data_IF_141842869556
#
_entry.id   IF_141842869556
#
_cell.length_a   1.000
_cell.length_b   1.000
_cell.length_c   1.000
_cell.angle_alpha   90.00
_cell.angle_beta   90.00
_cell.angle_gamma   90.00
#
_symmetry.space_group_name_H-M   'P 1'
#
loop_
_entity.id
_entity.type
_entity.pdbx_description
1 polymer ?
#
# COMPACT_ATOMS: atom_id res chain seq x y z
N UNK A 1 15.94 -31.72 -42.36
CA UNK A 1 16.71 -30.49 -42.00
C UNK A 1 15.06 -29.82 -41.17
N UNK A 2 14.94 -29.64 -39.94
CA UNK A 2 13.75 -29.84 -38.93
C UNK A 2 14.34 -28.24 -37.96
N UNK A 3 14.04 -27.11 -38.72
CA UNK A 3 13.89 -25.73 -37.87
C UNK A 3 13.66 -25.60 -37.09
N UNK A 4 14.52 -25.52 -35.96
CA UNK A 4 14.28 -25.88 -34.34
C UNK A 4 14.00 -24.27 -34.12
N UNK A 5 12.59 -23.62 -34.20
CA UNK A 5 12.16 -22.19 -33.88
C UNK A 5 13.01 -22.08 -32.40
N UNK A 6 13.92 -21.28 -31.67
CA UNK A 6 13.82 -20.66 -29.77
C UNK A 6 12.58 -19.81 -29.91
N UNK A 7 12.23 -20.02 -29.17
CA UNK A 7 10.95 -18.89 -28.42
C UNK A 7 12.03 -18.49 -27.40
N UNK A 8 12.65 -17.27 -27.68
CA UNK A 8 13.11 -16.43 -26.51
C UNK A 8 11.51 -15.72 -25.71
N UNK A 9 11.46 -16.12 -24.62
CA UNK A 9 10.43 -15.70 -23.50
C UNK A 9 11.35 -14.59 -23.12
N UNK A 10 11.13 -13.36 -23.83
CA UNK A 10 11.66 -12.22 -22.77
C UNK A 10 11.06 -11.88 -21.71
N UNK A 11 11.33 -11.85 -20.19
CA UNK A 11 10.69 -11.81 -19.74
C UNK A 11 10.48 -10.38 -19.03
N UNK A 12 8.94 -10.31 -19.34
CA UNK A 12 8.76 -8.74 -18.62
C UNK A 12 9.32 -8.41 -17.55
N UNK A 13 9.92 -7.57 -17.41
CA UNK A 13 10.51 -6.93 -16.58
C UNK A 13 10.03 -5.60 -15.93
N UNK A 14 8.69 -5.93 -14.75
CA UNK A 14 8.17 -5.32 -14.22
C UNK A 14 9.44 -3.98 -13.81
N UNK A 15 8.86 -3.09 -13.91
CA UNK A 15 10.39 -2.12 -13.75
C UNK A 15 9.84 -1.03 -12.41
N UNK A 16 10.34 -2.19 -11.68
CA UNK A 16 10.54 -1.45 -9.91
C UNK A 16 11.40 -0.02 -10.41
N UNK A 17 10.21 0.85 -10.34
CA UNK A 17 10.37 2.18 -10.23
C UNK A 17 10.40 2.93 -8.67
N UNK A 18 11.64 3.13 -8.54
CA UNK A 18 11.71 3.76 -7.12
C UNK A 18 11.71 5.21 -7.21
N UNK A 19 10.69 5.81 -6.37
CA UNK A 19 10.78 7.14 -6.44
C UNK A 19 9.40 7.53 -6.84
N UNK A 20 8.69 6.30 -8.28
CA UNK A 20 8.06 6.91 -8.87
C UNK A 20 6.50 6.83 -7.85
N UNK A 21 5.10 7.73 -8.24
CA UNK A 21 4.19 7.80 -7.61
C UNK A 21 3.13 6.58 -8.49
N UNK A 22 3.65 5.45 -7.01
CA UNK A 22 2.76 4.34 -6.88
C UNK A 22 1.26 4.21 -6.82
N UNK A 23 0.82 5.45 -6.50
CA UNK A 23 -0.61 5.54 -6.46
C UNK A 23 -1.61 6.11 -8.25
N UNK A 24 -0.69 6.62 -8.74
CA UNK A 24 -1.28 7.19 -10.48
C UNK A 24 -2.08 6.46 -10.95
N UNK A 25 -3.54 6.10 -11.44
CA UNK A 25 -4.14 5.83 -12.26
C UNK A 25 -4.34 4.50 -11.39
N UNK A 26 -4.26 4.86 -10.23
CA UNK A 26 -4.99 3.17 -9.52
C UNK A 26 -6.08 3.79 -9.02
N UNK A 27 -7.16 2.85 -8.18
CA UNK A 27 -8.94 2.37 -8.42
C UNK A 27 -8.83 3.05 -6.70
N UNK A 28 -9.87 4.47 -7.28
CA UNK A 28 -9.31 4.43 -5.27
C UNK A 28 -10.83 5.36 -4.91
N UNK A 29 -11.17 5.62 -3.92
CA UNK A 29 -12.56 5.51 -3.00
C UNK A 29 -12.39 6.72 -2.30
N UNK A 30 -13.97 7.23 -1.88
CA UNK A 30 -13.92 7.43 -0.55
C UNK A 30 -15.18 7.73 -0.03
N UNK A 31 -15.48 8.58 1.11
CA UNK A 31 -16.54 8.19 2.02
C UNK A 31 -18.04 8.72 1.55
N UNK A 32 -18.29 9.74 0.64
CA UNK A 32 -19.30 10.37 0.20
C UNK A 32 -18.45 11.19 -0.99
N UNK A 33 -19.68 11.24 -1.82
CA UNK A 33 -19.05 12.03 -3.00
C UNK A 33 -19.94 13.23 -3.46
N UNK A 34 -19.33 14.46 -3.54
CA UNK A 34 -20.39 15.94 -4.02
C UNK A 34 -20.65 15.71 -5.06
N UNK A 35 -21.75 16.15 -5.00
CA UNK A 35 -22.16 16.44 -6.59
C UNK A 35 -22.93 17.48 -6.86
N UNK A 36 -22.77 18.18 -8.14
CA UNK A 36 -23.11 19.76 -8.05
C UNK A 36 -22.93 19.69 -9.61
N UNK A 37 -23.88 19.92 -10.46
CA UNK A 37 -23.96 20.53 -11.89
C UNK A 37 -22.76 19.86 -12.82
N UNK A 38 -22.13 20.34 -13.69
CA UNK A 38 -21.13 19.70 -13.88
C UNK A 38 -19.77 19.07 -13.49
N UNK A 39 -19.89 19.12 -12.04
CA UNK A 39 -18.66 19.00 -11.36
C UNK A 39 -18.39 17.13 -10.82
N UNK A 40 -17.83 16.78 -11.48
CA UNK A 40 -17.07 15.61 -10.83
C UNK A 40 -15.87 15.73 -10.29
N UNK A 41 -16.43 15.15 -9.00
CA UNK A 41 -15.37 15.04 -8.11
C UNK A 41 -15.53 13.81 -7.07
N UNK A 42 -15.19 12.74 -7.96
CA UNK A 42 -14.86 11.53 -7.65
C UNK A 42 -13.37 10.99 -6.96
N UNK A 43 -13.51 10.11 -6.46
CA UNK A 43 -12.06 9.58 -5.54
C UNK A 43 -11.00 9.90 -6.78
N UNK A 44 -11.16 9.31 -8.08
CA UNK A 44 -10.12 8.89 -8.99
C UNK A 44 -9.25 10.40 -9.69
N UNK A 45 -10.23 11.58 -9.45
CA UNK A 45 -9.30 12.63 -9.56
C UNK A 45 -7.85 13.19 -8.68
N UNK A 46 -7.83 12.47 -7.58
CA UNK A 46 -6.63 12.62 -6.89
C UNK A 46 -5.41 11.38 -7.28
N UNK A 47 -5.89 10.90 -8.19
CA UNK A 47 -4.76 9.93 -8.94
C UNK A 47 -4.55 9.59 -10.13
N UNK A 48 -4.84 10.89 -11.53
CA UNK A 48 -5.30 11.08 -12.49
C UNK A 48 -3.61 11.63 -13.13
N UNK A 49 -2.78 12.68 -11.95
CA UNK A 49 -1.87 12.36 -12.11
C UNK A 49 -2.18 14.42 -12.68
N UNK A 50 -3.05 15.25 -12.56
CA UNK A 50 -3.52 15.94 -13.00
C UNK A 50 -4.01 16.97 -11.48
N UNK A 51 -2.37 18.23 -11.05
CA UNK A 51 -2.74 18.36 -10.19
C UNK A 51 -3.08 20.50 -10.38
N UNK A 52 -4.16 20.48 -11.20
CA UNK A 52 -4.77 21.27 -10.95
C UNK A 52 -5.56 21.77 -10.06
N UNK A 53 -5.49 22.76 -8.97
CA UNK A 53 -5.89 23.19 -7.85
C UNK A 53 -7.53 23.56 -8.13
N UNK A 54 -8.30 23.40 -9.20
CA UNK A 54 -9.73 24.12 -9.69
C UNK A 54 -10.79 22.94 -9.60
N UNK A 55 -11.67 23.01 -8.29
CA UNK A 55 -12.33 21.76 -8.31
C UNK A 55 -13.45 21.86 -10.17
N UNK A 56 -13.92 23.16 -10.27
CA UNK A 56 -15.01 23.31 -11.26
C UNK A 56 -14.06 22.57 -12.55
N UNK A 57 -12.49 22.38 -13.03
CA UNK A 57 -11.85 21.75 -13.76
C UNK A 57 -11.82 20.25 -13.97
N UNK A 58 -12.85 19.87 -12.62
CA UNK A 58 -12.79 18.36 -12.87
C UNK A 58 -12.11 17.47 -11.98
N UNK A 59 -10.63 18.36 -11.41
CA UNK A 59 -9.27 18.05 -11.01
C UNK A 59 -9.14 17.10 -9.63
N UNK A 60 -10.17 17.53 -9.01
CA UNK A 60 -10.17 17.65 -7.39
C UNK A 60 -11.57 16.36 -6.63
N UNK A 61 -10.66 15.74 -5.56
CA UNK A 61 -11.93 15.00 -5.09
C UNK A 61 -12.84 16.05 -4.38
N UNK A 62 -14.31 15.81 -3.38
CA UNK A 62 -14.76 16.04 -2.75
C UNK A 62 -15.87 15.11 -2.03
N UNK A 63 -15.92 15.13 -0.70
CA UNK A 63 -17.08 14.68 0.15
C UNK A 63 -18.03 15.72 0.57
N UNK A 64 -19.15 15.07 0.96
CA UNK A 64 -20.85 16.13 1.09
C UNK A 64 -20.73 16.43 2.42
N UNK A 65 -21.44 17.58 2.90
CA UNK A 65 -22.08 18.11 3.93
C UNK A 65 -22.46 17.02 4.96
N UNK A 66 -21.63 17.34 5.75
CA UNK A 66 -22.89 16.61 7.09
C UNK A 66 -21.82 14.92 7.31
N UNK A 67 -20.82 14.85 6.56
CA UNK A 67 -19.82 13.68 6.30
C UNK A 67 -19.13 13.56 7.31
N UNK A 68 -18.99 13.38 8.68
CA UNK A 68 -18.30 13.51 9.77
C UNK A 68 -17.13 12.86 10.10
N UNK A 69 -16.74 11.43 9.31
CA UNK A 69 -16.31 10.54 8.84
C UNK A 69 -15.41 10.35 7.99
N UNK A 70 -15.01 11.41 7.07
CA UNK A 70 -14.70 11.76 5.93
C UNK A 70 -13.08 11.22 5.54
N UNK A 71 -13.53 10.12 4.54
CA UNK A 71 -11.74 9.52 4.46
C UNK A 71 -11.97 9.29 2.84
N UNK A 72 -10.75 9.57 2.12
CA UNK A 72 -10.54 8.82 0.82
C UNK A 72 -9.36 7.73 0.70
N UNK A 73 -9.01 6.37 0.21
CA UNK A 73 -7.95 5.66 -0.08
C UNK A 73 -7.82 5.38 -1.43
N UNK A 74 -7.00 4.80 -1.90
CA UNK A 74 -6.52 4.15 -2.91
C UNK A 74 -5.70 2.70 -2.80
N UNK A 75 -6.61 1.77 -3.35
CA UNK A 75 -5.77 0.52 -3.50
C UNK A 75 -4.52 0.47 -4.50
N UNK A 76 -3.47 0.24 -4.00
CA UNK A 76 -2.05 0.47 -4.98
C UNK A 76 -2.14 -1.03 -5.71
N UNK A 77 -2.63 -2.19 -5.79
CA UNK A 77 -2.51 -3.44 -5.94
C UNK A 77 -1.52 -4.24 -5.32
N UNK A 78 -0.90 -3.42 -5.00
CA UNK A 78 0.80 -4.39 -4.58
C UNK A 78 0.95 -4.09 -3.50
N UNK A 79 1.73 -4.53 -2.85
CA UNK A 79 2.19 -4.46 -1.10
C UNK A 79 3.44 -3.48 -1.39
N UNK A 80 3.64 -2.23 -0.77
CA UNK A 80 4.54 -1.24 -0.75
C UNK A 80 4.95 -0.72 1.02
N UNK A 81 6.53 -1.01 1.00
CA UNK A 81 6.35 0.16 2.14
C UNK A 81 6.57 1.69 1.97
N UNK A 82 5.58 2.10 2.28
CA UNK A 82 5.28 3.49 1.91
C UNK A 82 6.33 4.27 2.71
N UNK A 83 6.64 5.52 2.51
CA UNK A 83 7.60 6.22 2.57
C UNK A 83 7.45 7.62 3.39
N UNK A 84 6.51 7.89 2.13
CA UNK A 84 5.83 9.40 1.96
C UNK A 84 4.77 9.81 0.85
N UNK A 85 4.34 11.44 1.33
CA UNK A 85 3.05 11.15 0.11
C UNK A 85 3.41 12.90 0.11
N UNK A 86 2.90 12.89 -1.00
CA UNK A 86 2.69 14.75 -1.56
C UNK A 86 0.88 14.72 -1.60
N UNK A 87 0.31 15.71 -0.95
CA UNK A 87 -0.79 16.28 -1.28
C UNK A 87 -0.99 17.44 -2.07
N UNK A 88 -1.65 17.41 -3.36
CA UNK A 88 -2.24 18.62 -3.52
C UNK A 88 -3.61 19.49 -3.12
N UNK A 89 -3.48 20.69 -2.57
CA UNK A 89 -4.67 20.74 -2.13
C UNK A 89 -5.63 22.05 -3.53
N UNK A 90 -6.62 22.59 -3.44
CA UNK A 90 -7.24 22.91 -3.82
C UNK A 90 -6.90 25.08 -3.76
N UNK A 91 -7.39 25.70 -4.62
CA UNK A 91 -6.71 26.98 -4.45
C UNK A 91 -7.75 28.23 -3.92
N UNK A 92 -8.64 27.43 -3.63
CA UNK A 92 -9.72 28.23 -2.74
C UNK A 92 -10.35 27.72 -1.74
N UNK A 93 -10.57 27.91 -1.06
CA UNK A 93 -11.37 27.06 0.93
C UNK A 93 -10.31 26.06 0.97
N UNK A 94 -8.94 26.33 1.43
CA UNK A 94 -8.14 25.19 1.46
C UNK A 94 -7.93 24.77 2.75
N UNK A 95 -8.84 25.28 3.51
CA UNK A 95 -8.97 24.71 4.94
C UNK A 95 -9.86 23.55 5.32
N UNK A 96 -10.67 23.23 3.81
CA UNK A 96 -11.17 22.30 3.86
C UNK A 96 -10.03 20.90 3.53
N UNK A 97 -8.89 21.23 3.65
CA UNK A 97 -7.93 19.72 3.34
C UNK A 97 -7.07 20.18 4.83
N UNK A 98 -7.23 19.78 6.14
CA UNK A 98 -6.53 19.96 7.52
C UNK A 98 -7.16 18.92 8.32
N UNK A 99 -6.60 18.80 9.47
CA UNK A 99 -6.62 17.65 10.72
C UNK A 99 -6.40 16.21 9.72
N UNK A 100 -5.32 16.03 9.01
CA UNK A 100 -5.39 14.67 8.38
C UNK A 100 -4.23 13.78 9.26
N UNK A 101 -4.99 12.46 9.31
CA UNK A 101 -4.79 11.33 9.23
C UNK A 101 -3.95 10.23 8.18
N UNK A 102 -2.90 10.04 7.95
CA UNK A 102 -2.29 9.34 6.68
C UNK A 102 -2.16 7.82 7.39
N UNK A 103 -2.69 6.50 6.53
CA UNK A 103 -2.64 5.95 7.06
C UNK A 103 -2.58 4.36 6.07
N UNK A 104 -1.98 3.18 6.29
CA UNK A 104 -1.26 2.22 5.30
C UNK A 104 -2.28 0.76 6.18
N UNK A 105 -3.07 0.66 5.07
CA UNK A 105 -3.67 -0.62 5.29
C UNK A 105 -3.32 -1.96 4.42
N UNK A 106 -3.52 -3.25 4.97
CA UNK A 106 -3.59 -4.47 4.39
C UNK A 106 -4.51 -5.35 3.64
N UNK A 107 -6.13 -4.55 3.94
CA UNK A 107 -7.12 -5.11 3.74
C UNK A 107 -7.98 -3.44 3.71
N UNK A 108 -8.73 -3.74 2.67
CA UNK A 108 -10.09 -3.14 1.96
C UNK A 108 -10.97 -2.31 3.38
N UNK A 109 -10.61 -1.32 3.67
CA UNK A 109 -11.55 -1.23 4.88
C UNK A 109 -13.31 -1.06 4.32
N UNK A 110 -13.68 -2.16 5.50
CA UNK A 110 -15.22 -2.50 4.93
C UNK A 110 -16.10 -1.76 5.78
N UNK A 111 -15.27 -1.30 7.55
CA UNK A 111 -15.97 0.31 8.30
C UNK A 111 -14.55 1.23 8.96
N UNK A 112 -14.93 2.47 8.79
CA UNK A 112 -14.07 2.65 10.10
C UNK A 112 -14.38 2.54 11.30
N UNK A 113 -13.50 3.11 12.62
CA UNK A 113 -11.96 2.72 11.91
C UNK A 113 -11.68 1.53 11.23
N UNK A 114 -10.47 2.10 10.51
CA UNK A 114 -10.40 0.65 9.40
C UNK A 114 -9.13 -0.43 10.20
N UNK A 115 -9.91 -1.48 10.73
CA UNK A 115 -8.93 -2.48 11.48
C UNK A 115 -7.85 -2.27 11.25
N UNK A 116 -6.53 -2.26 11.86
CA UNK A 116 -5.15 -2.47 11.09
C UNK A 116 -4.41 -1.91 10.27
N UNK A 117 -5.04 -0.72 9.63
CA UNK A 117 -4.37 0.04 8.98
C UNK A 117 -3.53 0.97 10.03
N UNK A 118 -2.14 1.22 9.95
CA UNK A 118 -0.91 1.15 10.58
C UNK A 118 -1.18 3.30 10.25
N UNK A 119 -0.68 3.91 11.33
CA UNK A 119 -0.59 5.62 10.99
C UNK A 119 0.82 5.98 10.28
N UNK A 120 1.00 6.36 8.73
CA UNK A 120 1.95 6.85 8.37
C UNK A 120 2.41 8.07 9.00
N UNK A 121 1.64 8.88 9.28
CA UNK A 121 2.08 10.22 9.88
C UNK A 121 0.45 11.11 10.03
N UNK A 122 0.63 11.56 11.07
CA UNK A 122 -0.37 12.98 11.00
C UNK A 122 0.05 14.22 10.93
N UNK A 123 -0.91 14.96 10.19
CA UNK A 123 -1.16 16.75 9.84
C UNK A 123 -1.75 17.48 10.57
N UNK A 124 -1.58 18.23 11.62
CA UNK A 124 -3.24 18.38 12.31
C UNK A 124 -3.34 20.28 11.61
N UNK A 125 -2.11 20.55 10.86
CA UNK A 125 -2.36 21.89 10.38
C UNK A 125 -3.75 22.13 8.75
N UNK A 126 -3.93 23.19 8.26
CA UNK A 126 -4.25 23.34 6.68
C UNK A 126 -3.10 23.39 6.03
N UNK A 127 -3.26 21.95 5.06
CA UNK A 127 -2.41 21.90 3.76
C UNK A 127 -2.28 23.26 2.64
N UNK A 128 -0.90 23.94 2.38
CA UNK A 128 -1.10 24.98 1.17
C UNK A 128 -1.64 24.66 0.21
N UNK A 129 -0.75 24.85 -0.65
CA UNK A 129 -1.08 24.37 -2.17
C UNK A 129 -0.57 23.35 -2.30
N UNK A 130 0.55 22.69 -1.69
CA UNK A 130 1.00 21.22 -1.35
C UNK A 130 1.44 21.05 -0.70
N UNK A 131 1.77 19.77 0.05
CA UNK A 131 2.37 19.04 1.14
C UNK A 131 3.22 17.92 1.28
N UNK A 132 4.41 18.00 1.09
CA UNK A 132 5.44 16.33 1.45
C UNK A 132 5.51 16.28 2.35
N UNK A 133 4.50 14.90 3.08
CA UNK A 133 4.95 14.49 4.38
C UNK A 133 5.70 13.13 4.90
N UNK A 134 6.91 13.16 4.96
CA UNK A 134 7.20 11.58 5.65
C UNK A 134 6.42 10.83 6.71
N UNK A 135 6.76 9.72 5.91
CA UNK A 135 5.58 8.71 7.15
C UNK A 135 6.92 8.53 9.03
N UNK A 136 6.46 8.56 9.55
CA UNK A 136 7.02 8.79 11.18
C UNK A 136 7.90 7.80 10.82
N UNK A 137 7.42 6.45 10.79
CA UNK A 137 8.16 5.48 9.81
C UNK A 137 7.46 4.58 9.11
N UNK A 138 8.50 3.54 8.14
CA UNK A 138 7.90 3.31 6.73
C UNK A 138 6.41 2.55 7.53
N UNK A 139 5.80 2.50 6.61
CA UNK A 139 4.17 1.24 6.70
C UNK A 139 4.13 0.43 5.61
N UNK A 140 4.10 -0.28 6.08
CA UNK A 140 3.72 -1.74 5.19
C UNK A 140 2.10 -1.57 4.68
N UNK A 141 1.84 -1.79 3.44
CA UNK A 141 0.58 -2.50 3.07
C UNK A 141 0.08 -1.87 1.71
N UNK A 142 -1.28 -2.59 1.05
CA UNK A 142 -1.62 -1.89 -0.24
C UNK A 142 -2.85 -0.94 -0.42
N UNK A 143 -3.03 -0.43 0.82
CA UNK A 143 -4.23 0.74 0.75
C UNK A 143 -3.73 1.85 1.43
N UNK A 144 -3.60 2.80 0.54
CA UNK A 144 -3.42 4.20 1.01
C UNK A 144 -4.20 5.01 1.57
N UNK A 145 -4.88 5.27 2.68
CA UNK A 145 -5.82 6.36 3.43
C UNK A 145 -5.76 7.35 3.82
N UNK A 146 -6.07 8.34 3.23
CA UNK A 146 -6.18 9.65 3.94
C UNK A 146 -7.58 10.12 4.70
N UNK A 147 -7.93 10.51 6.50
CA UNK A 147 -8.68 9.94 6.53
C UNK A 147 -8.78 11.82 7.59
N UNK A 148 -9.84 12.75 7.40
CA UNK A 148 -10.05 13.54 7.98
C UNK A 148 -10.67 13.85 9.52
N UNK A 149 -9.87 14.31 10.63
CA UNK A 149 -10.33 14.43 11.88
C UNK A 149 -11.49 15.39 12.09
N UNK A 150 -12.40 15.18 12.19
CA UNK A 150 -13.68 16.29 12.57
C UNK A 150 -13.25 16.74 13.79
N UNK A 151 -13.07 17.78 13.65
CA UNK A 151 -12.74 18.98 14.89
C UNK A 151 -14.06 19.60 14.75
N UNK A 152 -15.05 19.65 15.94
CA UNK A 152 -16.18 20.19 16.74
C UNK A 152 -15.94 21.81 15.95
N UNK A 153 -17.09 22.44 15.35
CA UNK A 153 -16.84 23.90 14.82
C UNK A 153 -16.10 24.27 13.21
N UNK A 154 -15.42 23.26 12.66
CA UNK A 154 -14.33 22.98 11.80
C UNK A 154 -15.28 22.52 10.67
N UNK A 155 -14.85 23.17 9.31
CA UNK A 155 -15.15 22.53 8.40
C UNK A 155 -14.80 20.74 7.77
N UNK A 156 -16.23 20.07 7.90
CA UNK A 156 -15.86 18.95 7.67
C UNK A 156 -15.63 18.18 6.52
N UNK A 157 -15.50 18.22 5.09
CA UNK A 157 -15.20 18.34 3.98
C UNK A 157 -13.75 17.87 3.85
N UNK A 158 -13.72 16.68 3.12
CA UNK A 158 -12.39 16.30 2.62
C UNK A 158 -12.00 16.98 0.87
N UNK A 159 -11.44 17.28 0.73
CA UNK A 159 -11.17 17.60 -0.78
C UNK A 159 -9.34 17.50 -1.19
N UNK A 160 -9.03 17.14 -2.22
CA UNK A 160 -7.56 17.28 -2.53
C UNK A 160 -7.68 17.02 -4.29
N UNK A 161 -6.56 17.65 -5.25
CA UNK A 161 -6.73 17.32 -6.10
C UNK A 161 -5.83 16.73 -6.39
N UNK A 162 -4.44 16.23 -6.11
CA UNK A 162 -4.05 14.80 -6.25
C UNK A 162 -3.01 14.41 -5.13
N UNK A 163 -2.58 13.29 -5.03
CA UNK A 163 -1.70 12.09 -3.95
C UNK A 163 -1.24 11.66 -4.83
N UNK A 164 0.16 11.91 -4.57
CA UNK A 164 1.12 10.87 -4.74
C UNK A 164 1.86 10.36 -3.77
N UNK A 165 1.40 9.09 -3.47
CA UNK A 165 2.72 7.56 -2.78
C UNK A 165 3.85 7.33 -3.32
N UNK A 166 4.69 7.63 -2.77
CA UNK A 166 6.31 6.76 -2.75
C UNK A 166 6.46 5.76 -1.70
N UNK A 167 7.23 4.98 -2.28
CA UNK A 167 7.22 3.30 -1.32
C UNK A 167 8.59 2.19 -2.40
N UNK A 168 9.13 1.73 -1.94
CA UNK A 168 9.28 0.60 -2.44
C UNK A 168 8.48 -0.91 -2.48
N UNK A 169 8.37 -1.03 -3.52
CA UNK A 169 7.75 -2.51 -4.16
C UNK A 169 8.21 -3.85 -3.30
N UNK A 170 7.33 -4.24 -2.08
CA UNK A 170 7.46 -5.42 -1.29
C UNK A 170 7.06 -6.80 -1.62
N UNK A 171 5.76 -6.99 -2.69
CA UNK A 171 4.87 -7.32 -2.98
C UNK A 171 3.99 -7.32 -3.99
N UNK A 172 3.88 -7.62 -5.36
CA UNK A 172 3.17 -8.02 -6.19
C UNK A 172 2.63 -8.99 -6.49
N UNK A 173 1.03 -8.63 -7.07
CA UNK A 173 0.36 -9.41 -8.23
C UNK A 173 1.07 -9.91 -9.12
N UNK A 174 1.37 -9.35 -10.05
CA UNK A 174 1.92 -9.79 -11.54
C UNK A 174 3.53 -10.91 -11.58
N UNK A 175 2.73 -11.95 -11.30
CA UNK A 175 3.92 -13.34 -12.00
C UNK A 175 4.36 -13.73 -10.59
N UNK A 176 5.55 -14.65 -11.36
CA UNK A 176 5.93 -15.60 -10.14
C UNK A 176 6.90 -14.76 -9.25
N UNK A 177 6.73 -13.83 -8.08
CA UNK A 177 7.69 -13.66 -7.41
C UNK A 177 8.80 -14.51 -7.02
N UNK A 178 10.13 -13.58 -6.86
CA UNK A 178 11.06 -14.14 -6.85
C UNK A 178 10.84 -14.26 -5.57
N UNK A 179 10.61 -15.32 -4.58
CA UNK A 179 11.57 -15.52 -3.26
C UNK A 179 12.93 -16.21 -3.19
N UNK A 180 13.85 -15.20 -2.56
CA UNK A 180 15.01 -16.05 -2.34
C UNK A 180 15.02 -16.86 -1.35
N UNK A 181 15.78 -17.78 -1.33
CA UNK A 181 15.80 -18.91 -0.49
C UNK A 181 17.15 -18.81 0.46
N UNK A 182 17.20 -18.28 1.94
CA UNK A 182 18.39 -18.49 2.57
C UNK A 182 18.25 -19.92 3.14
N UNK A 183 18.89 -21.38 2.77
CA UNK A 183 19.11 -22.49 3.29
C UNK A 183 19.65 -22.29 4.70
N UNK A 184 19.27 -23.55 5.54
CA UNK A 184 19.93 -23.55 6.68
C UNK A 184 19.61 -22.10 7.52
N UNK A 185 18.53 -21.12 7.45
CA UNK A 185 18.29 -19.70 8.12
C UNK A 185 16.83 -19.91 8.37
N UNK A 186 16.51 -19.37 9.76
CA UNK A 186 14.95 -19.33 9.70
C UNK A 186 14.69 -17.85 10.61
N UNK A 187 13.69 -17.24 10.26
CA UNK A 187 13.53 -15.90 11.02
C UNK A 187 12.64 -16.01 12.27
N UNK A 188 13.26 -15.72 13.31
CA UNK A 188 12.40 -15.87 14.81
C UNK A 188 11.60 -14.80 14.60
N UNK A 189 9.92 -14.61 14.75
CA UNK A 189 9.38 -13.73 14.73
C UNK A 189 8.66 -14.40 16.72
N UNK A 190 8.05 -12.90 17.30
CA UNK A 190 7.66 -12.81 18.70
C UNK A 190 6.58 -12.94 18.39
N UNK A 191 5.81 -12.63 17.19
CA UNK A 191 4.76 -12.90 16.99
C UNK A 191 4.11 -13.86 16.05
N UNK A 192 3.76 -15.17 16.47
CA UNK A 192 3.55 -16.09 15.55
C UNK A 192 2.36 -15.48 14.63
N UNK A 193 3.32 -16.41 13.26
CA UNK A 193 2.86 -16.48 12.22
C UNK A 193 1.59 -17.96 12.18
N UNK A 194 1.06 -18.43 11.52
CA UNK A 194 0.27 -18.68 11.17
C UNK A 194 1.26 -19.95 10.70
N UNK A 195 0.98 -21.07 11.26
CA UNK A 195 1.54 -22.28 11.24
C UNK A 195 0.53 -23.30 10.57
N UNK A 196 1.27 -23.64 9.38
CA UNK A 196 0.43 -25.01 8.97
C UNK A 196 1.46 -26.13 8.34
N UNK A 197 0.75 -27.10 8.38
CA UNK A 197 1.62 -28.59 7.57
C UNK A 197 1.26 -28.89 6.13
N UNK A 198 2.10 -28.49 4.78
CA UNK A 198 2.39 -28.64 4.00
C UNK A 198 3.22 -29.49 2.74
N UNK A 199 2.73 -30.17 2.13
CA UNK A 199 3.54 -31.04 1.72
C UNK A 199 4.89 -30.39 0.74
N UNK A 200 4.92 -29.17 0.39
CA UNK A 200 5.79 -28.47 -0.35
C UNK A 200 6.26 -27.04 0.69
N UNK A 201 7.40 -26.76 -0.34
CA UNK A 201 8.39 -25.18 0.19
C UNK A 201 7.03 -24.41 -1.09
N UNK A 202 6.70 -25.07 -1.92
CA UNK A 202 5.86 -24.48 -3.40
C UNK A 202 4.38 -24.15 -2.63
N UNK A 203 3.86 -25.02 -1.81
CA UNK A 203 2.48 -24.43 -1.09
C UNK A 203 2.58 -23.54 -0.44
N UNK A 204 3.72 -23.89 0.47
CA UNK A 204 4.14 -22.99 1.41
C UNK A 204 3.89 -21.24 0.67
N UNK A 205 4.95 -21.27 -0.27
CA UNK A 205 5.17 -19.98 -0.87
C UNK A 205 3.35 -19.73 -1.40
N UNK A 206 3.00 -20.49 -2.04
CA UNK A 206 1.36 -20.13 -2.96
C UNK A 206 0.27 -19.79 -1.69
N UNK A 207 0.16 -20.44 -0.22
CA UNK A 207 -0.45 -19.88 0.86
C UNK A 207 0.19 -18.30 1.30
N UNK A 208 0.96 -18.14 1.71
CA UNK A 208 1.91 -16.81 1.28
C UNK A 208 1.67 -15.85 0.61
N UNK A 209 1.82 -16.34 -0.83
CA UNK A 209 1.18 -15.18 -2.06
C UNK A 209 -0.22 -14.63 -1.91
N UNK A 210 -1.19 -15.91 -1.69
CA UNK A 210 -2.63 -15.59 -1.57
C UNK A 210 -2.78 -15.15 -0.07
N UNK A 211 -1.79 -14.45 0.82
CA UNK A 211 -1.97 -13.78 1.95
C UNK A 211 -1.12 -12.55 1.71
N UNK A 212 -2.09 -11.37 1.35
CA UNK A 212 -1.98 -9.72 1.13
C UNK A 212 -0.64 -9.70 2.46
N UNK A 213 -1.07 -10.11 4.04
CA UNK A 213 0.00 -9.80 4.99
C UNK A 213 1.57 -10.34 4.74
N UNK A 214 1.55 -11.72 4.48
CA UNK A 214 2.90 -12.36 4.21
C UNK A 214 3.86 -11.79 3.40
N UNK A 215 4.82 -12.08 4.32
CA UNK A 215 5.90 -10.87 3.40
C UNK A 215 7.42 -12.06 3.22
N UNK A 216 6.99 -13.26 3.78
CA UNK A 216 7.63 -14.16 3.27
C UNK A 216 7.72 -15.55 4.07
N UNK A 217 8.34 -16.28 4.84
CA UNK A 217 8.18 -17.74 5.23
C UNK A 217 9.21 -18.50 5.45
N UNK A 218 8.95 -19.42 6.63
CA UNK A 218 10.44 -20.15 6.97
C UNK A 218 9.33 -21.91 6.53
N UNK A 219 10.08 -22.65 5.92
CA UNK A 219 9.61 -23.68 6.07
C UNK A 219 10.74 -24.87 6.33
N UNK A 220 9.90 -25.80 6.96
CA UNK A 220 10.76 -26.90 7.71
C UNK A 220 11.02 -28.16 6.86
N UNK A 221 12.06 -28.91 6.16
CA UNK A 221 12.34 -29.47 4.98
C UNK A 221 11.58 -31.45 5.78
N UNK A 222 11.87 -31.41 7.26
CA UNK A 222 11.85 -32.76 7.77
C UNK A 222 10.18 -32.90 8.01
N UNK A 223 9.61 -31.98 8.31
CA UNK A 223 7.94 -32.10 8.81
C UNK A 223 7.26 -31.12 7.97
N UNK A 224 7.68 -30.49 7.04
CA UNK A 224 6.66 -29.92 6.16
C UNK A 224 6.00 -28.76 6.96
N UNK A 225 6.59 -28.21 8.17
CA UNK A 225 5.92 -27.16 8.74
C UNK A 225 6.21 -25.78 8.00
N UNK A 226 5.23 -24.52 7.49
CA UNK A 226 4.99 -24.01 6.95
C UNK A 226 4.85 -22.71 8.12
N UNK A 227 5.44 -21.94 8.21
CA UNK A 227 5.69 -20.47 8.81
C UNK A 227 5.48 -19.27 8.31
N UNK A 228 4.28 -18.72 8.17
CA UNK A 228 4.41 -17.30 7.62
C UNK A 228 4.55 -16.27 8.46
N UNK A 229 5.50 -15.61 7.91
CA UNK A 229 6.24 -13.88 8.17
C UNK A 229 5.52 -12.80 7.92
N UNK A 230 4.67 -12.43 8.47
CA UNK A 230 4.03 -10.51 8.37
C UNK A 230 4.46 -9.87 9.13
N UNK A 231 6.11 -9.69 8.98
CA UNK A 231 6.91 -8.72 9.15
C UNK A 231 7.77 -8.23 7.95
N UNK A 232 8.16 -7.02 8.07
CA UNK A 232 9.03 -6.96 6.88
C UNK A 232 10.32 -7.66 7.04
N UNK A 233 11.30 -7.89 5.99
CA UNK A 233 12.51 -8.75 6.00
C UNK A 233 13.53 -8.37 6.65
N UNK A 234 13.90 -9.05 7.53
CA UNK A 234 15.18 -8.50 8.72
C UNK A 234 16.01 -8.34 8.00
N UNK A 235 16.66 -7.74 8.40
CA UNK A 235 18.52 -7.79 7.63
C UNK A 235 19.33 -9.00 7.81
N UNK A 236 19.75 -9.20 7.36
CA UNK A 236 20.58 -10.69 6.89
C UNK A 236 20.96 -10.77 8.57
N UNK A 237 21.34 -9.96 9.11
CA UNK A 237 21.72 -10.38 10.58
C UNK A 237 20.61 -11.08 11.54
N UNK A 238 19.40 -10.33 11.44
CA UNK A 238 18.28 -11.32 11.93
C UNK A 238 17.86 -12.68 11.46
N UNK A 239 18.57 -13.21 10.74
CA UNK A 239 18.06 -14.69 10.46
C UNK A 239 19.02 -15.73 11.20
N UNK A 240 18.59 -16.52 12.08
CA UNK A 240 19.25 -17.18 12.75
C UNK A 240 19.83 -18.54 12.22
N UNK A 241 20.80 -19.20 12.67
CA UNK A 241 21.09 -20.62 12.18
C UNK A 241 20.08 -21.81 12.54
N UNK A 242 19.62 -22.52 11.60
CA UNK A 242 18.47 -23.53 12.06
C UNK A 242 18.60 -24.71 10.60
N UNK A 243 20.03 -25.48 11.02
CA UNK A 243 19.53 -26.56 10.40
C UNK A 243 18.78 -27.43 9.94
N UNK A 244 18.17 -27.62 8.86
CA UNK A 244 16.74 -28.41 8.43
C UNK A 244 15.65 -27.36 8.02
N UNK A 245 16.08 -25.92 8.44
CA UNK A 245 14.91 -24.64 7.83
C UNK A 245 15.19 -24.28 6.34
N UNK A 246 14.46 -23.39 5.72
CA UNK A 246 14.27 -22.44 4.63
C UNK A 246 13.58 -21.24 5.17
N UNK A 247 14.58 -19.97 5.19
CA UNK A 247 13.81 -18.78 4.93
C UNK A 247 13.50 -18.30 3.70
N UNK A 248 12.36 -18.15 2.85
CA UNK A 248 11.93 -17.46 1.61
C UNK A 248 11.68 -16.10 1.81
N UNK A 249 12.32 -15.15 1.67
CA UNK A 249 12.00 -13.41 2.00
C UNK A 249 11.77 -13.22 0.39
N UNK A 250 10.47 -11.74 0.23
CA UNK A 250 10.12 -11.14 -0.84
C UNK A 250 11.87 -10.68 -1.26
N UNK A 251 12.45 -10.33 -2.26
CA UNK A 251 13.18 -9.35 -2.75
C UNK A 251 12.58 -8.03 -2.89
N UNK A 252 12.57 -7.16 -2.47
CA UNK A 252 12.71 -5.86 -2.86
C UNK A 252 13.51 -5.39 -4.01
N UNK A 253 12.85 -5.20 -5.05
CA UNK A 253 13.63 -4.94 -6.39
C UNK A 253 14.01 -3.61 -6.38
#
# INVERSE_FOLDING_TARGET
MTSLALLFVVPLLCPCATGANVALHKVAYQSSKYVFDHIDASAGNAVDGNTNSRLDGNSCTHTITGDVNTWWLVDLLDVYEVTNVTLWNRDIVADRLQNLILEVGSQLPVVLPIPQAERCTAFPGTVGVQVTLTCDAPVIGRFFIVRKVYVPGTIEYLTMCEVAVRGNLIKSDCGPQCLTAEVGKRFMTDNASKFVTVLSPAECASDCHRNIRCLGLNYEMSTGTCEMIYKLKPSVEQLTNAPGWRYYGYNIC
#
